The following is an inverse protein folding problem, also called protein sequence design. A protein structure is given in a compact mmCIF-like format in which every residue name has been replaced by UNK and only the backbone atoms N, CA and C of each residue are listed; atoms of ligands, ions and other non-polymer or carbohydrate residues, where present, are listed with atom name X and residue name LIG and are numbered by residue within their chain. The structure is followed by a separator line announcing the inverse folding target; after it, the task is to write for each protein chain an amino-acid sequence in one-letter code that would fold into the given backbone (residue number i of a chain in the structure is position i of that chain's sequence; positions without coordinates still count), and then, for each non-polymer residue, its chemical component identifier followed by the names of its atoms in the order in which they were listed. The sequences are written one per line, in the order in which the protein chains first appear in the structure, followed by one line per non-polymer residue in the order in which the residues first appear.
data_IF_470668010944
#
_entry.id   IF_470668010944
#
_cell.length_a   1.000
_cell.length_b   1.000
_cell.length_c   1.000
_cell.angle_alpha   90.00
_cell.angle_beta   90.00
_cell.angle_gamma   90.00
#
_symmetry.space_group_name_H-M   'P 1'
#
loop_
_entity.id
_entity.type
_entity.pdbx_description
1 polymer ?
#
# COMPACT_ATOMS: atom_id res chain seq x y z
N UNK A 1 13.84 -2.09 3.73
CA UNK A 1 13.75 -3.67 3.69
C UNK A 1 11.72 -2.84 4.90
N UNK A 2 11.00 -3.92 4.66
CA UNK A 2 10.03 -3.59 5.17
C UNK A 2 9.98 -2.31 6.86
N UNK A 3 10.74 -3.59 7.52
CA UNK A 3 10.63 -2.72 8.83
C UNK A 3 11.18 -1.17 8.28
N UNK A 4 12.10 -1.17 7.90
CA UNK A 4 12.09 0.27 7.13
C UNK A 4 11.15 1.71 6.71
N UNK A 5 10.50 0.45 5.88
CA UNK A 5 9.50 1.95 5.11
C UNK A 5 8.25 1.98 6.33
N UNK A 6 8.25 1.11 7.46
CA UNK A 6 7.10 1.16 8.43
C UNK A 6 7.88 1.93 9.47
N UNK A 7 8.54 2.63 9.53
CA UNK A 7 9.47 3.33 10.65
C UNK A 7 8.70 4.40 10.44
N UNK A 8 8.98 4.87 12.50
CA UNK A 8 7.79 6.40 12.21
C UNK A 8 8.43 7.18 11.76
N UNK A 9 7.40 7.82 10.93
CA UNK A 9 7.81 8.98 10.17
C UNK A 9 8.60 8.65 8.49
N UNK A 10 9.01 7.28 8.53
CA UNK A 10 9.87 6.84 7.16
C UNK A 10 9.50 8.15 5.86
N UNK A 11 10.60 8.62 5.88
CA UNK A 11 10.71 9.39 4.48
C UNK A 11 11.88 9.45 3.53
N UNK A 12 11.76 9.01 2.18
CA UNK A 12 12.90 9.07 1.78
C UNK A 12 13.59 10.32 1.21
N UNK A 13 12.89 11.69 1.43
CA UNK A 13 13.17 12.98 1.69
C UNK A 13 13.93 13.46 2.75
N UNK A 14 14.97 13.83 3.71
CA UNK A 14 15.28 14.46 4.58
C UNK A 14 14.75 15.92 4.57
N UNK A 15 14.46 15.75 6.06
CA UNK A 15 13.53 16.76 6.56
C UNK A 15 12.24 17.52 5.65
N UNK A 16 11.76 16.83 4.85
CA UNK A 16 10.52 16.96 4.53
C UNK A 16 9.21 17.07 5.09
N UNK A 17 9.03 16.36 6.26
CA UNK A 17 8.36 16.70 7.39
C UNK A 17 8.05 17.83 8.24
N UNK A 18 9.21 18.04 8.66
CA UNK A 18 9.38 19.59 9.44
C UNK A 18 8.83 20.43 8.27
N UNK A 19 9.61 20.97 6.82
CA UNK A 19 9.44 21.76 5.86
C UNK A 19 7.82 21.74 5.48
N UNK A 20 7.49 20.58 5.22
CA UNK A 20 5.70 20.30 5.23
C UNK A 20 4.93 19.32 6.08
N UNK A 21 4.76 19.69 7.11
CA UNK A 21 4.00 19.11 8.24
C UNK A 21 2.68 18.48 7.81
N UNK A 22 2.75 17.17 8.38
CA UNK A 22 1.50 15.92 8.04
C UNK A 22 0.28 16.40 8.58
N UNK A 23 -0.91 16.73 8.14
CA UNK A 23 -2.09 16.55 9.16
C UNK A 23 -2.07 15.89 9.87
N UNK A 24 -2.76 16.32 11.20
CA UNK A 24 -2.69 15.17 12.96
C UNK A 24 -3.13 13.76 12.39
N UNK A 25 -3.91 13.61 11.68
CA UNK A 25 -4.30 12.28 11.36
C UNK A 25 -3.63 11.56 10.64
N UNK A 26 -2.93 12.15 9.84
CA UNK A 26 -1.55 11.34 9.12
C UNK A 26 -0.28 11.26 10.00
N UNK A 27 -0.28 12.19 10.75
CA UNK A 27 1.11 11.88 11.55
C UNK A 27 0.92 11.20 12.12
N UNK A 28 -0.20 10.10 12.94
CA UNK A 28 -0.60 9.47 14.06
C UNK A 28 -0.40 8.01 13.21
N UNK A 29 -1.40 8.13 12.08
CA UNK A 29 -0.94 7.02 11.55
C UNK A 29 1.46 6.45 11.22
N UNK A 30 1.58 7.84 10.73
CA UNK A 30 2.84 7.84 10.48
C UNK A 30 3.67 7.72 11.57
N UNK A 31 3.43 7.96 12.65
CA UNK A 31 4.01 7.38 13.90
C UNK A 31 3.93 5.85 14.60
N UNK A 32 2.91 5.19 13.28
CA UNK A 32 3.08 3.50 13.61
C UNK A 32 1.85 3.23 14.39
N UNK A 33 0.52 4.25 14.61
CA UNK A 33 -0.87 4.13 15.14
C UNK A 33 -1.23 2.82 14.77
N UNK A 34 -1.68 2.95 13.25
CA UNK A 34 -1.74 1.18 12.94
C UNK A 34 -1.17 -0.04 13.06
N UNK A 35 0.10 -0.26 13.75
CA UNK A 35 1.12 -0.96 14.59
C UNK A 35 0.49 -1.45 15.65
N UNK A 36 -0.96 -1.46 16.52
CA UNK A 36 -1.08 -1.41 17.58
C UNK A 36 -2.99 -1.40 17.97
N UNK A 37 -3.10 -1.59 16.50
CA UNK A 37 -4.78 -1.27 16.15
C UNK A 37 -5.29 -2.85 15.74
N UNK A 38 -6.73 -3.20 15.71
CA UNK A 38 -6.68 -3.98 15.36
C UNK A 38 -8.61 -4.30 14.68
N UNK A 39 -8.90 -4.93 14.41
CA UNK A 39 -10.66 -4.77 13.65
C UNK A 39 -10.99 -4.90 14.85
N UNK A 40 -12.22 -4.05 15.09
CA UNK A 40 -12.89 -2.98 14.17
C UNK A 40 -12.61 -1.79 14.30
N UNK A 41 -11.60 -1.67 14.97
CA UNK A 41 -11.36 -0.31 15.01
C UNK A 41 -10.00 0.03 13.84
N UNK A 42 -9.61 -0.97 12.94
CA UNK A 42 -9.14 -0.98 11.66
C UNK A 42 -10.12 -0.99 10.49
N UNK A 43 -10.57 -0.15 9.67
CA UNK A 43 -11.75 -0.12 9.23
C UNK A 43 -11.33 0.16 7.14
N UNK A 44 -11.60 -0.59 6.84
CA UNK A 44 -11.77 -0.38 5.11
C UNK A 44 -12.42 0.90 4.54
N UNK A 45 -12.90 1.85 5.02
CA UNK A 45 -13.75 2.67 4.98
C UNK A 45 -13.80 3.33 3.24
N UNK A 46 -14.76 4.46 3.07
CA UNK A 46 -14.03 5.21 1.79
C UNK A 46 -13.47 6.65 2.14
N UNK A 47 -13.46 6.86 3.13
CA UNK A 47 -12.65 7.69 3.92
C UNK A 47 -10.89 7.83 4.09
N UNK A 48 -10.49 7.98 2.78
CA UNK A 48 -8.59 8.21 2.99
C UNK A 48 -8.26 7.86 3.65
N UNK A 49 -8.55 8.68 5.09
CA UNK A 49 -7.08 8.74 6.27
C UNK A 49 -7.77 7.04 6.86
N UNK A 50 -8.54 6.50 7.02
CA UNK A 50 -9.34 5.22 7.57
C UNK A 50 -8.39 4.01 6.41
N UNK A 51 -8.77 4.08 5.33
CA UNK A 51 -8.02 3.58 3.90
C UNK A 51 -6.64 3.28 4.17
N UNK A 52 -5.67 4.59 4.60
CA UNK A 52 -4.26 4.23 4.68
C UNK A 52 -3.97 3.57 5.64
N UNK A 53 -4.62 3.77 6.85
CA UNK A 53 -4.30 3.32 8.04
C UNK A 53 -4.90 1.93 8.10
N UNK A 54 -5.81 1.08 7.84
CA UNK A 54 -6.06 -0.06 6.96
C UNK A 54 -5.30 -0.87 6.28
N UNK A 55 -4.82 0.05 4.88
CA UNK A 55 -3.66 -0.86 4.03
C UNK A 55 -2.19 -0.90 5.02
N UNK A 56 -2.00 -0.02 5.73
CA UNK A 56 -0.75 -0.10 6.32
C UNK A 56 -0.53 -0.99 7.70
N UNK A 57 -1.39 -1.12 8.18
CA UNK A 57 -2.48 -2.30 9.49
C UNK A 57 -1.82 -3.57 8.17
N UNK A 58 -3.14 -3.99 7.07
CA UNK A 58 -2.42 -4.98 6.31
C UNK A 58 -1.45 -5.60 5.83
N UNK A 59 -0.34 -4.34 5.24
CA UNK A 59 0.78 -4.10 4.89
C UNK A 59 1.82 -5.20 6.16
N UNK A 60 1.87 -4.12 7.23
CA UNK A 60 2.21 -4.40 8.42
C UNK A 60 2.35 -6.18 8.69
N UNK A 61 1.14 -6.35 8.75
CA UNK A 61 0.42 -7.90 9.26
C UNK A 61 0.61 -9.08 8.20
N UNK A 62 0.94 -8.77 6.96
CA UNK A 62 1.32 -9.56 6.01
C UNK A 62 2.50 -10.09 5.57
N UNK A 63 2.78 -11.13 5.03
CA UNK A 63 4.15 -11.98 5.00
C UNK A 63 4.35 -11.59 2.95
N UNK A 64 3.39 -11.86 2.90
CA UNK A 64 3.49 -11.90 1.51
C UNK A 64 1.99 -11.04 1.01
N UNK A 65 2.38 -10.85 -0.79
CA UNK A 65 1.41 -10.26 -1.62
C UNK A 65 -0.11 -11.21 -1.59
N UNK A 66 -0.01 -12.41 -1.30
CA UNK A 66 -1.64 -12.88 -1.84
C UNK A 66 -2.17 -12.64 0.07
N UNK A 67 -1.20 -12.74 0.74
CA UNK A 67 -2.12 -12.98 1.97
C UNK A 67 -2.63 -11.73 2.49
N UNK A 68 -1.69 -10.96 2.39
CA UNK A 68 -2.12 -9.33 2.40
C UNK A 68 -3.27 -8.85 1.46
N UNK A 69 -3.71 -9.16 0.08
CA UNK A 69 -4.71 -9.06 -0.96
C UNK A 69 -5.62 -9.30 -0.35
N UNK A 70 -5.81 -10.87 -0.26
CA UNK A 70 -6.53 -11.38 0.74
C UNK A 70 -7.67 -11.07 1.97
N UNK A 71 -6.43 -10.51 2.90
CA UNK A 71 -6.71 -9.64 4.29
C UNK A 71 -7.21 -8.61 4.16
N UNK A 72 -7.09 -7.63 2.87
CA UNK A 72 -7.53 -5.58 2.77
C UNK A 72 -9.09 -6.26 2.49
N UNK A 73 -8.96 -7.07 1.15
CA UNK A 73 -10.42 -6.85 0.78
C UNK A 73 -11.31 -7.93 1.82
N UNK A 74 -10.97 -8.61 2.44
CA UNK A 74 -12.02 -9.44 3.93
C UNK A 74 -12.18 -8.43 4.63
N UNK A 75 -11.35 -6.95 4.93
CA UNK A 75 -12.09 -5.84 6.17
C UNK A 75 -13.19 -5.58 5.27
N UNK A 76 -13.60 -5.95 3.89
CA UNK A 76 -14.95 -5.48 3.58
C UNK A 76 -15.53 -3.77 3.81
N UNK A 77 -16.63 -3.26 3.07
CA UNK A 77 -16.54 -1.48 3.34
C UNK A 77 -16.42 -1.47 1.76
N UNK A 78 -15.43 -0.83 1.13
CA UNK A 78 -14.72 -0.17 0.43
C UNK A 78 -13.62 -1.09 -0.08
N UNK A 79 -13.77 -2.27 -0.20
CA UNK A 79 -12.51 -3.71 -0.64
C UNK A 79 -11.98 -3.18 -1.85
N UNK A 80 -12.65 -2.65 -2.79
CA UNK A 80 -12.07 -2.09 -4.24
C UNK A 80 -10.90 -0.89 -3.86
N UNK A 81 -11.02 -0.23 -3.27
CA UNK A 81 -10.19 0.83 -3.06
C UNK A 81 -9.22 0.74 -2.15
N UNK A 82 -9.62 -0.29 -1.27
CA UNK A 82 -8.37 -0.91 -0.79
C UNK A 82 -7.49 -1.81 -0.63
N UNK A 83 -7.92 -2.59 -1.71
CA UNK A 83 -7.81 -3.78 -2.80
C UNK A 83 -6.74 -2.95 -3.30
N UNK A 84 -6.97 -2.07 -4.10
CA UNK A 84 -6.12 -1.16 -5.11
C UNK A 84 -4.96 -0.77 -4.94
N UNK A 85 -5.30 0.20 -3.72
CA UNK A 85 -4.12 0.92 -2.84
C UNK A 85 -3.40 -0.08 -2.06
N UNK A 86 -3.50 -0.98 -1.86
CA UNK A 86 -2.75 -1.97 -1.24
C UNK A 86 -2.11 -2.89 -2.16
N UNK A 87 -2.45 -3.20 -3.41
CA UNK A 87 -2.07 -3.44 -4.84
C UNK A 87 -0.48 -3.02 -4.34
N UNK A 88 -0.78 -1.52 -5.04
CA UNK A 88 0.35 -0.69 -5.50
C UNK A 88 1.49 -0.70 -4.23
N UNK A 89 1.14 -0.52 -3.10
CA UNK A 89 2.23 -0.43 -1.98
C UNK A 89 2.93 -2.12 -1.81
N UNK A 90 2.01 -2.94 -2.16
CA UNK A 90 2.37 -4.39 -1.89
C UNK A 90 3.06 -5.12 -2.79
N UNK A 91 2.70 -4.38 -4.31
CA UNK A 91 3.18 -4.53 -5.72
C UNK A 91 4.73 -4.24 -5.79
N UNK A 92 4.83 -2.83 -5.69
CA UNK A 92 6.04 -1.87 -5.17
C UNK A 92 7.11 -2.69 -4.65
N UNK A 93 6.87 -3.28 -3.43
CA UNK A 93 7.66 -4.25 -2.18
C UNK A 93 7.70 -5.49 -2.66
N UNK A 94 6.86 -6.55 -2.97
CA UNK A 94 7.24 -7.82 -3.57
C UNK A 94 7.07 -8.15 -4.58
N UNK A 95 7.48 -7.27 -6.04
CA UNK A 95 7.06 -7.00 -7.35
C UNK A 95 6.46 -8.19 -7.43
N UNK A 96 6.45 -7.78 -9.39
CA UNK A 96 4.71 -7.95 -9.91
C UNK A 96 5.19 -9.89 -9.93
N UNK A 97 5.57 -10.36 -10.02
CA UNK A 97 6.23 -11.98 -9.78
C UNK A 97 5.44 -12.40 -8.25
N UNK A 98 5.43 -11.49 -7.56
CA UNK A 98 4.85 -12.50 -6.58
C UNK A 98 3.81 -12.62 -6.61
N UNK A 99 2.91 -11.66 -7.52
CA UNK A 99 1.68 -11.76 -7.73
C UNK A 99 1.07 -12.91 -8.27
N UNK A 100 0.02 -14.01 -8.05
CA UNK A 100 -0.09 -15.18 -8.43
C UNK A 100 -0.18 -15.35 -9.50
N UNK A 101 0.10 -15.96 -10.74
CA UNK A 101 -0.37 -16.14 -12.04
C UNK A 101 -1.75 -16.55 -12.42
N UNK A 102 -2.22 -16.88 -11.75
CA UNK A 102 -3.79 -17.42 -11.80
C UNK A 102 -4.44 -16.43 -11.52
N UNK A 103 -4.18 -15.29 -10.73
CA UNK A 103 -4.65 -13.56 -10.53
C UNK A 103 -4.49 -13.15 -11.90
N UNK A 104 -3.17 -12.57 -12.25
CA UNK A 104 -2.63 -12.04 -13.44
C UNK A 104 -3.05 -12.83 -15.00
N UNK A 105 -3.21 -13.84 -14.89
CA UNK A 105 -3.71 -14.53 -16.63
C UNK A 105 -5.53 -13.88 -16.02
N UNK A 106 -5.82 -13.44 -15.14
CA UNK A 106 -7.13 -13.42 -15.02
C UNK A 106 -7.35 -11.76 -15.49
N UNK A 107 -6.45 -10.97 -15.32
CA UNK A 107 -6.34 -9.51 -15.04
C UNK A 107 -6.76 -8.60 -16.43
N UNK A 108 -7.62 -8.00 -16.74
CA UNK A 108 -8.66 -7.56 -17.82
C UNK A 108 -7.10 -6.30 -18.13
N UNK A 109 -6.97 -6.00 -19.57
CA UNK A 109 -5.57 -5.66 -19.97
C UNK A 109 -4.12 -5.84 -19.40
N UNK A 110 -4.08 -6.94 -18.85
CA UNK A 110 -2.88 -6.93 -18.01
C UNK A 110 -1.62 -6.34 -19.11
N UNK A 111 -1.54 -6.68 -20.46
CA UNK A 111 -0.25 -6.47 -21.20
C UNK A 111 0.08 -4.94 -21.27
N UNK A 112 -1.53 -3.98 -21.73
CA UNK A 112 -1.51 -3.00 -21.57
C UNK A 112 -1.00 -2.01 -20.25
N UNK A 113 -1.30 -2.62 -19.56
CA UNK A 113 -0.99 -2.19 -17.73
C UNK A 113 0.68 -2.46 -17.58
N UNK A 114 1.34 -3.22 -18.20
CA UNK A 114 2.62 -4.13 -17.94
C UNK A 114 3.39 -2.83 -18.62
N UNK A 115 2.99 -3.04 -20.31
CA UNK A 115 3.76 -1.98 -21.39
C UNK A 115 3.70 -0.53 -20.72
N UNK A 116 2.52 0.05 -19.91
CA UNK A 116 2.59 1.39 -19.44
C UNK A 116 3.13 1.74 -18.06
N UNK A 117 3.27 0.22 -17.08
CA UNK A 117 4.48 0.45 -16.29
C UNK A 117 6.08 0.24 -16.50
N UNK A 118 6.53 -0.11 -17.58
CA UNK A 118 8.03 -0.49 -18.36
C UNK A 118 7.89 1.10 -18.66
N UNK A 119 7.26 1.54 -19.65
CA UNK A 119 7.44 2.72 -20.00
C UNK A 119 7.65 3.87 -19.07
N UNK A 120 6.93 3.70 -18.52
CA UNK A 120 6.66 5.19 -17.37
C UNK A 120 8.05 4.92 -16.11
N UNK A 121 8.42 3.60 -16.11
CA UNK A 121 10.09 3.14 -15.81
C UNK A 121 10.69 3.60 -16.33
N UNK A 122 11.11 3.44 -17.64
CA UNK A 122 12.20 3.50 -18.36
C UNK A 122 12.27 5.16 -18.62
N UNK A 123 11.13 5.91 -18.75
CA UNK A 123 11.12 7.26 -19.07
C UNK A 123 11.63 8.16 -17.21
N UNK A 124 11.08 7.37 -16.11
CA UNK A 124 11.83 8.07 -14.92
C UNK A 124 13.30 7.59 -14.85
N UNK A 125 14.07 6.61 -15.39
CA UNK A 125 15.06 6.09 -15.54
C UNK A 125 16.61 6.88 -16.56
N UNK A 126 15.50 8.12 -17.10
CA UNK A 126 16.49 8.80 -18.27
C UNK A 126 16.17 9.99 -18.00
N UNK A 127 15.87 10.47 -16.73
CA UNK A 127 16.27 12.14 -16.16
C UNK A 127 16.70 11.71 -14.61
#
# INVERSE_FOLDING_TARGET
DKETLLSEHYSPVEGLWEEAPLAPKIAAIAAGLFKHKQPPEIRGTGYVVDTLEAVLWVFFHSEDFREGALKVVNLGDDADTTGAIFGQIAGAYYGAEAIAPSWRDKLMMAAEITSLADHLHHRAALD
#
